data_IF_745847660063
#
_entry.id   IF_745847660063
#
_cell.length_a   1.000
_cell.length_b   1.000
_cell.length_c   1.000
_cell.angle_alpha   90.00
_cell.angle_beta   90.00
_cell.angle_gamma   90.00
#
_symmetry.space_group_name_H-M   'P 1'
#
loop_
_entity.id
_entity.type
_entity.pdbx_description
1 polymer ?
#
# COMPACT_ATOMS: atom_id res chain seq x y z
N UNK A 1 -1.01 13.69 8.65
CA UNK A 1 -1.46 12.92 9.51
C UNK A 1 -2.50 12.63 9.71
N UNK A 2 -3.56 13.77 10.13
CA UNK A 2 -4.49 13.57 10.73
C UNK A 2 -5.57 13.32 9.32
N UNK A 3 -5.38 13.73 8.45
CA UNK A 3 -6.49 13.34 7.24
C UNK A 3 -6.28 12.17 6.46
N UNK A 4 -4.86 12.26 6.53
CA UNK A 4 -4.66 10.62 5.97
C UNK A 4 -5.22 9.11 6.72
N UNK A 5 -5.37 9.35 7.89
CA UNK A 5 -5.26 8.25 8.80
C UNK A 5 -7.33 8.71 9.00
N UNK A 6 -8.41 9.60 8.53
CA UNK A 6 -9.28 9.91 8.75
C UNK A 6 -10.83 9.95 7.24
N UNK A 7 -9.61 9.22 6.52
CA UNK A 7 -9.87 8.88 4.97
C UNK A 7 -9.73 7.43 4.73
N UNK A 8 -9.82 7.04 3.79
CA UNK A 8 -9.65 5.15 3.28
C UNK A 8 -9.26 6.01 2.17
N UNK A 9 -8.14 6.45 2.26
CA UNK A 9 -7.42 6.78 1.11
C UNK A 9 -6.52 5.43 0.45
N UNK A 10 -6.65 4.83 -0.67
CA UNK A 10 -6.00 3.82 -1.76
C UNK A 10 -5.06 3.74 -2.00
N UNK A 11 -5.24 4.84 -3.28
CA UNK A 11 -3.55 4.56 -3.53
C UNK A 11 -3.59 6.84 -3.41
N UNK A 12 -2.06 6.85 -3.57
CA UNK A 12 -1.71 8.21 -3.67
C UNK A 12 -0.75 8.62 -4.51
N UNK A 13 -0.63 9.97 -4.54
CA UNK A 13 1.10 10.33 -5.04
C UNK A 13 1.37 11.83 -4.26
N UNK A 14 2.89 11.85 -4.00
CA UNK A 14 3.19 13.16 -3.79
C UNK A 14 3.97 13.46 -4.68
N UNK A 15 3.86 14.98 -4.62
CA UNK A 15 5.18 15.10 -6.39
C UNK A 15 5.93 16.47 -5.87
N UNK A 16 7.25 15.97 -6.35
CA UNK A 16 8.08 16.52 -6.00
C UNK A 16 9.36 17.12 -7.18
N UNK A 17 10.20 17.79 -6.91
CA UNK A 17 11.15 17.98 -8.29
C UNK A 17 12.48 18.50 -7.89
N UNK A 18 13.33 18.28 -8.58
CA UNK A 18 14.98 17.95 -8.36
C UNK A 18 15.28 17.03 -9.20
N UNK A 19 14.61 15.71 -9.66
CA UNK A 19 14.86 14.75 -10.59
C UNK A 19 13.85 14.61 -11.70
N UNK A 20 13.47 13.52 -12.20
CA UNK A 20 12.50 12.92 -13.29
C UNK A 20 12.28 11.70 -13.00
N UNK A 21 11.95 11.01 -11.95
CA UNK A 21 11.63 9.57 -11.48
C UNK A 21 10.51 9.15 -11.01
N UNK A 22 9.67 8.70 -11.06
CA UNK A 22 8.97 7.55 -9.71
C UNK A 22 9.54 6.75 -8.98
N UNK A 23 9.79 7.62 -7.73
CA UNK A 23 10.06 6.54 -6.31
C UNK A 23 9.30 5.69 -6.13
N UNK A 24 9.63 4.82 -5.84
CA UNK A 24 8.68 3.90 -4.49
C UNK A 24 9.31 3.14 -3.66
N UNK A 25 8.22 2.83 -2.48
CA UNK A 25 9.11 2.13 -1.31
C UNK A 25 9.71 1.14 -1.13
N UNK A 26 10.30 0.80 -0.12
CA UNK A 26 10.75 1.99 0.81
C UNK A 26 11.76 2.74 0.19
N UNK A 27 11.57 4.13 0.83
CA UNK A 27 12.23 5.06 1.23
C UNK A 27 13.93 5.11 2.43
N UNK A 28 13.26 4.69 3.38
CA UNK A 28 14.31 4.29 4.20
C UNK A 28 15.01 2.92 4.02
N UNK A 29 16.21 2.62 4.19
CA UNK A 29 17.02 1.56 3.99
C UNK A 29 17.20 0.53 5.33
N UNK A 30 17.22 -0.82 5.49
CA UNK A 30 16.64 -1.78 6.86
C UNK A 30 17.91 -1.73 7.31
N UNK A 31 19.19 -1.75 7.32
CA UNK A 31 20.25 -1.57 7.45
C UNK A 31 21.32 -0.14 7.55
N UNK A 32 20.46 0.78 7.55
CA UNK A 32 20.80 2.09 8.43
C UNK A 32 22.25 2.82 6.50
N UNK A 33 21.99 1.90 5.73
CA UNK A 33 23.29 2.05 4.27
C UNK A 33 22.68 3.80 4.01
N UNK A 34 22.99 4.52 3.26
CA UNK A 34 23.13 5.37 2.83
C UNK A 34 22.41 5.12 1.52
N UNK A 35 22.21 3.99 0.64
CA UNK A 35 21.56 3.26 -0.82
C UNK A 35 21.87 1.76 -0.55
N UNK A 36 20.79 1.22 -0.26
CA UNK A 36 20.58 -0.12 -0.74
C UNK A 36 19.08 -0.50 -0.90
N UNK A 37 18.41 -1.31 -1.91
CA UNK A 37 17.65 -1.67 -2.60
C UNK A 37 16.49 -2.30 -1.15
N UNK A 38 15.28 -1.56 -0.60
CA UNK A 38 14.55 -1.94 0.30
C UNK A 38 12.94 -2.30 -0.32
N UNK A 39 12.84 -3.90 -0.54
CA UNK A 39 11.35 -4.45 -1.19
C UNK A 39 10.38 -4.21 0.34
N UNK A 40 8.96 -3.62 -0.20
CA UNK A 40 8.00 -3.73 0.39
C UNK A 40 7.69 -4.89 0.69
N UNK A 41 6.48 -5.92 1.61
CA UNK A 41 5.89 -6.89 0.80
C UNK A 41 5.17 -6.67 -0.52
N UNK A 42 4.79 -5.47 -1.10
CA UNK A 42 3.86 -5.13 -1.74
C UNK A 42 4.89 -4.78 -3.28
N UNK A 43 6.16 -5.21 -2.94
CA UNK A 43 6.95 -4.47 -4.46
C UNK A 43 7.00 -4.88 -5.88
N UNK A 44 6.17 -6.03 -6.03
CA UNK A 44 5.24 -5.98 -7.66
C UNK A 44 4.67 -5.15 -7.51
N UNK A 45 3.69 -4.75 -6.91
CA UNK A 45 2.62 -3.64 -6.47
C UNK A 45 2.79 -1.79 -7.11
N UNK A 46 4.09 -2.18 -6.45
CA UNK A 46 4.86 -0.39 -6.13
C UNK A 46 5.58 -0.61 -7.78
N UNK A 47 6.22 -1.28 -8.09
CA UNK A 47 7.03 -1.08 -9.18
C UNK A 47 6.11 -1.15 -10.25
N UNK A 48 4.62 -1.93 -10.53
CA UNK A 48 3.87 -1.49 -11.37
C UNK A 48 2.88 -0.38 -11.47
N UNK A 49 3.05 0.13 -10.03
CA UNK A 49 2.39 1.67 -10.01
C UNK A 49 3.18 2.76 -10.68
N UNK A 50 4.74 2.59 -10.15
CA UNK A 50 5.49 3.21 -10.67
C UNK A 50 5.52 3.26 -12.29
N UNK A 51 5.75 2.03 -12.79
CA UNK A 51 5.85 1.87 -13.84
C UNK A 51 4.74 2.73 -14.38
N UNK A 52 3.24 2.84 -14.49
CA UNK A 52 2.20 3.06 -15.16
C UNK A 52 2.42 4.60 -15.10
N UNK A 53 3.19 5.49 -13.95
CA UNK A 53 3.43 7.05 -14.37
C UNK A 53 4.11 6.69 -14.99
N UNK A 54 5.50 6.25 -14.69
CA UNK A 54 6.70 6.60 -15.97
C UNK A 54 6.91 6.13 -17.31
N UNK A 55 5.85 5.28 -17.54
CA UNK A 55 6.18 4.72 -19.05
C UNK A 55 4.88 5.55 -19.90
N UNK A 56 4.06 6.52 -19.24
CA UNK A 56 3.34 7.13 -19.51
C UNK A 56 3.05 8.65 -19.61
N UNK A 57 4.17 9.13 -18.88
CA UNK A 57 5.26 9.91 -18.95
C UNK A 57 5.89 10.28 -20.02
N UNK A 58 5.76 11.34 -20.95
CA UNK A 58 6.47 11.85 -22.30
C UNK A 58 7.76 11.49 -22.07
N UNK A 59 8.24 11.18 -21.15
CA UNK A 59 9.97 11.87 -21.29
C UNK A 59 10.42 11.30 -19.76
N UNK A 60 9.92 10.31 -18.85
CA UNK A 60 10.40 9.59 -17.84
C UNK A 60 11.00 8.69 -17.98
N UNK A 61 10.52 7.52 -19.02
CA UNK A 61 10.95 6.60 -18.87
C UNK A 61 11.79 6.62 -20.79
N UNK A 62 11.78 7.83 -20.80
CA UNK A 62 12.67 7.67 -22.67
C UNK A 62 13.91 6.95 -22.46
N UNK A 63 14.35 6.49 -23.06
CA UNK A 63 15.91 6.12 -23.21
C UNK A 63 17.04 7.43 -23.66
N UNK A 64 16.29 8.46 -23.60
CA UNK A 64 16.82 10.05 -23.39
C UNK A 64 17.32 10.42 -21.89
N UNK A 65 18.46 10.97 -22.01
CA UNK A 65 18.98 10.53 -20.24
C UNK A 65 18.70 12.74 -20.04
N UNK A 66 17.88 12.49 -19.57
CA UNK A 66 17.70 14.03 -18.78
C UNK A 66 18.68 14.17 -17.94
N UNK A 67 19.49 15.20 -17.88
CA UNK A 67 20.49 15.48 -16.80
C UNK A 67 20.07 16.84 -15.96
N UNK A 68 19.44 16.27 -14.63
CA UNK A 68 19.99 16.97 -13.66
C UNK A 68 20.42 16.96 -12.79
N UNK A 69 21.26 17.83 -11.58
CA UNK A 69 22.38 18.45 -11.01
C UNK A 69 23.19 16.96 -10.37
N UNK A 70 22.36 15.90 -9.98
CA UNK A 70 22.99 14.96 -9.31
C UNK A 70 23.50 13.61 -10.65
N UNK A 71 23.31 13.78 -11.89
CA UNK A 71 23.33 13.34 -12.83
C UNK A 71 22.73 11.30 -12.76
N UNK A 72 21.96 11.85 -11.86
CA UNK A 72 21.30 9.91 -11.96
C UNK A 72 20.57 9.73 -13.25
N UNK A 73 20.95 8.10 -13.85
CA UNK A 73 20.47 7.61 -14.92
C UNK A 73 19.33 6.69 -14.67
N UNK A 74 18.38 6.81 -14.59
CA UNK A 74 16.87 6.24 -14.34
C UNK A 74 15.96 5.65 -15.52
N UNK A 75 17.11 6.31 -16.81
CA UNK A 75 16.17 5.07 -17.85
C UNK A 75 16.40 3.78 -18.12
N UNK A 76 17.56 3.36 -17.06
CA UNK A 76 17.93 2.01 -17.46
C UNK A 76 16.89 0.81 -16.93
N UNK A 77 15.72 1.68 -15.49
CA UNK A 77 14.82 1.10 -15.09
C UNK A 77 13.77 1.89 -15.33
N UNK A 78 13.40 2.04 -16.50
CA UNK A 78 12.05 3.03 -17.52
C UNK A 78 11.56 3.74 -16.39
N UNK A 79 12.68 4.40 -15.67
CA UNK A 79 11.96 5.79 -15.03
C UNK A 79 11.52 5.49 -13.87
N UNK A 80 12.07 4.48 -13.04
CA UNK A 80 11.55 4.37 -11.53
C UNK A 80 13.15 4.19 -11.01
N UNK A 81 12.63 4.14 -9.19
CA UNK A 81 13.33 3.95 -8.74
C UNK A 81 12.84 3.15 -7.47
N UNK A 82 13.60 2.37 -6.51
CA UNK A 82 13.12 2.59 -5.11
C UNK A 82 13.97 3.19 -4.33
N UNK A 83 13.11 4.09 -3.52
CA UNK A 83 13.65 5.18 -2.52
C UNK A 83 15.08 5.03 -1.87
N UNK A 84 15.19 3.89 -1.07
CA UNK A 84 15.89 3.86 -0.02
C UNK A 84 17.41 3.07 -1.34
N UNK A 85 17.02 2.37 -2.24
CA UNK A 85 18.31 2.30 -3.54
C UNK A 85 18.71 3.72 -4.32
N UNK A 86 18.04 4.49 -4.06
CA UNK A 86 18.50 5.86 -4.57
C UNK A 86 18.99 6.18 -3.95
N UNK A 87 18.17 7.12 -2.86
CA UNK A 87 19.28 7.58 -1.39
C UNK A 87 17.77 7.38 -0.11
N UNK A 88 18.57 6.72 0.51
CA UNK A 88 18.07 6.60 2.22
C UNK A 88 17.34 7.77 3.22
N UNK A 89 16.28 7.63 3.07
CA UNK A 89 15.41 8.78 3.82
C UNK A 89 14.57 8.44 4.82
N UNK A 90 14.80 8.47 6.23
CA UNK A 90 13.81 8.29 7.03
C UNK A 90 12.65 9.19 7.33
N UNK A 91 11.83 8.82 7.73
CA UNK A 91 10.47 9.60 8.28
C UNK A 91 9.40 10.11 7.26
N UNK A 92 9.83 9.76 5.68
CA UNK A 92 8.94 10.12 4.44
C UNK A 92 7.66 9.96 4.64
N UNK A 93 6.89 11.21 3.97
CA UNK A 93 5.42 10.52 3.98
C UNK A 93 4.84 9.63 3.01
N UNK A 94 5.45 8.67 2.44
CA UNK A 94 5.77 7.67 1.28
C UNK A 94 5.61 6.36 1.51
N UNK A 95 6.44 6.10 2.72
CA UNK A 95 6.32 5.05 3.86
C UNK A 95 5.48 5.11 4.81
N UNK A 96 4.97 6.82 5.54
CA UNK A 96 4.33 6.48 6.46
C UNK A 96 2.62 5.93 5.78
N UNK A 97 2.59 6.26 4.64
CA UNK A 97 0.73 6.69 4.57
C UNK A 97 0.54 4.52 4.52
N UNK A 98 1.80 4.12 3.65
CA UNK A 98 1.93 2.58 3.80
C UNK A 98 2.16 1.45 4.42
N UNK A 99 2.87 2.88 6.27
CA UNK A 99 2.85 1.53 7.23
C UNK A 99 1.68 1.62 8.44
N UNK A 100 1.08 3.06 7.90
CA UNK A 100 0.10 3.72 9.01
C UNK A 100 -0.67 4.02 8.87
N UNK A 101 -1.54 3.64 7.05
CA UNK A 101 -2.80 3.24 6.86
C UNK A 101 -2.85 2.09 6.02
N UNK A 102 -3.98 2.09 5.06
CA UNK A 102 -4.31 1.66 3.97
C UNK A 102 -4.08 1.85 2.25
N UNK A 103 -3.10 3.40 2.51
CA UNK A 103 -2.97 3.71 1.28
C UNK A 103 -1.49 2.96 0.33
N UNK A 104 -1.28 3.33 -0.80
CA UNK A 104 -0.11 3.23 -1.59
C UNK A 104 0.53 4.30 -1.97
N UNK A 105 1.37 5.13 -1.71
CA UNK A 105 1.95 6.14 -1.79
C UNK A 105 3.34 5.95 -3.05
N UNK A 106 3.18 6.46 -4.27
CA UNK A 106 4.19 6.88 -4.77
C UNK A 106 5.28 8.32 -4.60
N UNK A 107 6.45 8.92 -4.71
CA UNK A 107 7.05 9.67 -4.86
C UNK A 107 7.01 10.25 -6.55
N UNK A 108 6.35 11.00 -6.96
CA UNK A 108 6.72 11.91 -8.60
C UNK A 108 7.88 13.06 -8.58
N UNK A 109 8.78 12.87 -8.91
CA UNK A 109 9.85 14.00 -9.23
C UNK A 109 9.89 13.88 -10.67
N UNK A 110 9.54 15.14 -10.97
CA UNK A 110 8.49 16.22 -11.52
C UNK A 110 9.70 16.31 -13.27
N UNK A 111 10.50 16.67 -12.63
CA UNK A 111 11.58 17.44 -13.25
C UNK A 111 12.96 18.18 -12.96
N UNK A 112 13.50 17.84 -13.43
CA UNK A 112 15.04 19.10 -12.70
C UNK A 112 14.97 20.29 -11.72
N UNK A 113 14.64 20.89 -12.67
CA UNK A 113 13.77 22.22 -12.02
C UNK A 113 13.32 22.52 -11.31
N UNK A 114 13.21 22.72 -10.11
CA UNK A 114 12.36 22.51 -8.63
C UNK A 114 11.34 23.50 -8.85
N UNK A 115 11.78 24.98 -9.73
CA UNK A 115 10.38 25.96 -9.80
C UNK A 115 11.00 26.61 -11.21
N UNK A 116 10.24 26.28 -12.17
CA UNK A 116 10.45 26.28 -13.95
C UNK A 116 9.94 27.55 -13.94
N UNK A 117 10.60 28.27 -15.05
CA UNK A 117 9.91 28.99 -15.63
C UNK A 117 8.35 28.89 -16.38
N UNK A 118 7.63 30.17 -16.10
CA UNK A 118 6.29 29.86 -16.45
C UNK A 118 6.06 29.44 -18.07
N UNK A 119 6.58 29.99 -18.56
CA UNK A 119 6.86 29.30 -20.37
C UNK A 119 7.07 28.13 -20.20
N UNK A 120 7.46 27.33 -19.48
CA UNK A 120 7.20 25.60 -19.68
C UNK A 120 6.29 24.82 -19.04
N UNK A 121 5.07 25.85 -18.33
CA UNK A 121 4.25 24.80 -17.44
C UNK A 121 3.12 24.54 -18.29
N UNK A 122 3.18 24.74 -19.83
CA UNK A 122 2.30 24.05 -20.55
C UNK A 122 3.30 22.98 -21.19
N UNK A 123 3.89 22.67 -21.59
CA UNK A 123 5.10 21.58 -21.69
C UNK A 123 5.07 20.79 -20.73
N UNK A 124 5.13 21.19 -19.35
CA UNK A 124 5.15 20.07 -18.01
C UNK A 124 3.85 19.60 -17.89
N UNK A 125 2.62 20.00 -18.36
CA UNK A 125 1.16 19.47 -18.12
C UNK A 125 1.40 18.52 -19.07
N UNK A 126 1.16 19.19 -20.35
CA UNK A 126 1.26 18.16 -21.36
C UNK A 126 2.52 16.69 -21.43
N UNK A 127 3.26 17.15 -20.60
CA UNK A 127 4.30 15.38 -20.33
C UNK A 127 3.38 14.96 -18.81
N UNK A 128 2.82 15.55 -18.11
CA UNK A 128 2.40 14.84 -17.43
C UNK A 128 0.62 14.20 -17.25
N UNK A 129 -0.14 14.81 -17.51
CA UNK A 129 -1.15 15.12 -17.89
C UNK A 129 -1.41 13.34 -18.71
N UNK A 130 -1.30 12.64 -19.43
CA UNK A 130 -1.82 11.80 -19.18
C UNK A 130 -1.64 10.65 -18.79
N UNK A 131 -0.21 10.82 -17.80
CA UNK A 131 0.20 10.22 -17.06
C UNK A 131 -0.62 9.98 -15.47
N UNK A 132 -0.73 11.03 -14.96
CA UNK A 132 -1.61 11.71 -13.94
C UNK A 132 -3.04 11.07 -13.70
N UNK A 133 -3.65 11.13 -15.54
CA UNK A 133 -4.99 10.43 -15.24
C UNK A 133 -4.66 8.33 -14.99
N UNK A 134 -3.88 8.56 -15.99
CA UNK A 134 -3.57 6.61 -15.44
C UNK A 134 -3.37 6.04 -14.26
N UNK A 135 -2.45 6.68 -13.40
CA UNK A 135 -2.18 6.56 -12.51
C UNK A 135 -3.26 6.68 -11.35
N UNK A 136 -4.12 7.70 -11.79
CA UNK A 136 -5.22 7.78 -10.65
C UNK A 136 -6.05 6.17 -11.17
N UNK A 137 -6.28 6.01 -12.55
CA UNK A 137 -7.07 5.26 -12.60
C UNK A 137 -6.63 3.30 -11.86
N UNK A 138 -5.40 3.50 -11.26
CA UNK A 138 -4.97 2.53 -10.46
C UNK A 138 -5.28 1.81 -9.49
N UNK A 139 -6.06 3.40 -9.00
CA UNK A 139 -7.07 3.18 -7.80
C UNK A 139 -8.08 2.14 -7.75
N UNK A 140 -8.29 1.36 -8.72
CA UNK A 140 -9.40 0.21 -9.10
C UNK A 140 -8.10 -0.67 -9.50
N UNK A 141 -7.05 -1.08 -9.25
CA UNK A 141 -6.38 -2.98 -9.30
C UNK A 141 -7.00 -3.12 -8.22
N UNK A 142 -7.03 -4.67 -8.70
CA UNK A 142 -6.50 -5.75 -7.42
C UNK A 142 -8.27 -6.18 -7.87
N UNK A 143 -8.44 -6.23 -6.12
CA UNK A 143 -9.82 -6.49 -5.47
C UNK A 143 -10.59 -5.44 -4.67
N UNK A 144 -11.53 -5.33 -4.51
CA UNK A 144 -12.47 -4.69 -3.54
C UNK A 144 -13.79 -5.30 -3.19
N UNK A 145 -14.30 -5.18 -1.62
CA UNK A 145 -15.52 -5.94 -1.43
C UNK A 145 -15.83 -5.25 -0.21
N UNK A 146 -17.36 -5.85 0.30
CA UNK A 146 -17.41 -5.56 1.68
C UNK A 146 -17.15 -6.95 2.53
N UNK A 147 -16.81 -6.57 4.00
CA UNK A 147 -17.02 -7.66 4.96
C UNK A 147 -18.53 -7.45 5.58
N UNK A 148 -18.77 -8.76 5.54
CA UNK A 148 -20.21 -8.79 6.36
C UNK A 148 -20.80 -9.88 7.68
N UNK A 149 -21.02 -9.79 8.56
CA UNK A 149 -21.76 -10.60 9.49
C UNK A 149 -22.38 -11.61 8.83
N UNK A 150 -22.25 -12.91 8.31
CA UNK A 150 -23.00 -13.56 8.14
C UNK A 150 -24.22 -14.03 8.26
N UNK A 151 -24.40 -13.64 9.64
CA UNK A 151 -26.00 -14.20 10.43
C UNK A 151 -27.06 -12.78 9.79
N UNK A 152 -26.47 -11.62 10.23
CA UNK A 152 -27.37 -10.51 10.11
C UNK A 152 -27.07 -9.62 9.08
N UNK A 153 -26.19 -10.08 8.11
CA UNK A 153 -26.05 -9.40 6.95
C UNK A 153 -25.07 -7.80 7.17
N UNK A 154 -24.88 -7.10 8.46
CA UNK A 154 -24.18 -5.89 8.62
C UNK A 154 -23.39 -6.21 8.38
N UNK A 155 -22.26 -4.70 7.94
CA UNK A 155 -21.02 -4.21 7.52
C UNK A 155 -19.96 -4.84 8.79
N UNK A 156 -18.99 -5.53 9.01
CA UNK A 156 -18.09 -5.28 9.89
C UNK A 156 -16.78 -4.48 9.15
N UNK A 157 -16.15 -3.64 10.90
CA UNK A 157 -15.64 -2.52 10.22
C UNK A 157 -14.45 -3.03 11.09
N UNK A 158 -12.95 -2.30 10.53
CA UNK A 158 -11.70 -3.20 11.33
C UNK A 158 -11.68 -4.33 10.87
N UNK A 159 -11.87 -5.26 10.34
CA UNK A 159 -11.95 -6.58 10.02
C UNK A 159 -10.37 -6.54 9.05
N UNK A 160 -9.79 -7.39 9.22
CA UNK A 160 -8.10 -7.30 9.17
C UNK A 160 -8.02 -8.44 7.34
N UNK A 161 -7.83 -7.82 5.92
CA UNK A 161 -7.57 -8.96 4.75
C UNK A 161 -6.42 -8.63 4.65
N UNK A 162 -6.18 -9.97 4.47
CA UNK A 162 -4.80 -10.94 4.35
C UNK A 162 -4.89 -11.42 2.93
N UNK A 163 -3.50 -11.45 2.30
CA UNK A 163 -3.85 -11.83 1.10
C UNK A 163 -2.54 -12.78 1.02
N UNK A 164 -2.54 -14.06 0.14
CA UNK A 164 -1.41 -14.74 -0.22
C UNK A 164 -1.28 -14.83 -1.79
N UNK A 165 -0.27 -14.95 -2.16
CA UNK A 165 -0.10 -15.00 -3.78
C UNK A 165 0.11 -16.44 -4.14
N UNK A 166 -0.43 -17.13 -4.80
CA UNK A 166 -0.42 -18.35 -5.40
C UNK A 166 -0.31 -18.71 -6.69
N UNK A 167 -0.14 -17.29 -7.58
CA UNK A 167 0.11 -16.99 -8.85
C UNK A 167 1.16 -18.25 -9.06
N UNK A 168 0.81 -18.85 -10.47
CA UNK A 168 2.03 -19.91 -11.23
C UNK A 168 2.91 -20.69 -10.35
N UNK A 169 2.00 -21.40 -8.66
CA UNK A 169 2.65 -22.33 -7.83
C UNK A 169 3.12 -20.94 -7.21
N UNK A 170 3.74 -20.17 -7.00
CA UNK A 170 4.48 -19.63 -5.80
C UNK A 170 3.38 -19.26 -4.94
N UNK A 171 4.20 -19.37 -3.12
CA UNK A 171 3.35 -19.80 -2.39
C UNK A 171 3.85 -18.47 -0.90
N UNK A 172 2.99 -17.44 -1.21
CA UNK A 172 4.00 -16.14 -0.41
C UNK A 172 3.06 -15.88 -0.04
N UNK A 173 2.78 -15.13 1.29
CA UNK A 173 2.31 -14.49 2.20
C UNK A 173 2.38 -12.89 1.63
N UNK A 174 1.82 -11.83 1.54
CA UNK A 174 1.95 -10.47 1.55
C UNK A 174 2.06 -9.78 2.58
N UNK A 175 3.01 -10.03 3.22
CA UNK A 175 3.13 -9.53 4.92
C UNK A 175 2.33 -7.81 4.78
N UNK A 176 1.51 -7.91 4.45
CA UNK A 176 1.00 -6.27 4.48
C UNK A 176 -0.69 -6.23 4.43
N UNK A 177 -1.36 -6.13 5.47
CA UNK A 177 -2.98 -6.56 5.50
C UNK A 177 -3.43 -5.17 5.22
N UNK A 178 -4.56 -5.26 4.77
CA UNK A 178 -5.80 -4.18 4.58
C UNK A 178 -7.00 -3.92 5.60
N UNK A 179 -7.12 -2.97 6.25
CA UNK A 179 -8.45 -2.61 7.02
C UNK A 179 -9.87 -2.52 6.90
N UNK A 180 -10.75 -3.22 6.84
CA UNK A 180 -11.73 -2.76 6.69
C UNK A 180 -12.64 -1.72 7.29
N UNK A 181 -13.16 -0.35 6.59
CA UNK A 181 -13.69 0.68 6.94
C UNK A 181 -14.72 0.74 7.45
N UNK A 182 -15.76 2.06 7.90
CA UNK A 182 -16.65 2.85 8.15
C UNK A 182 -18.21 1.06 7.49
N UNK A 183 -18.27 1.17 6.67
CA UNK A 183 -19.30 0.42 5.99
C UNK A 183 -18.70 -0.93 5.74
N UNK A 184 -17.91 -1.55 5.72
CA UNK A 184 -17.10 -2.62 5.51
C UNK A 184 -16.53 -3.34 4.55
N UNK A 185 -16.33 -1.84 3.81
CA UNK A 185 -15.76 -1.68 2.22
C UNK A 185 -14.12 -1.98 2.62
N UNK A 186 -13.41 -2.51 1.79
CA UNK A 186 -11.97 -2.85 1.59
C UNK A 186 -11.54 -2.80 0.29
N UNK A 187 -10.05 -2.03 0.12
CA UNK A 187 -9.83 -2.46 -0.86
C UNK A 187 -8.13 -2.60 -1.31
N UNK A 188 -7.82 -3.78 -2.09
CA UNK A 188 -6.52 -4.49 -1.93
C UNK A 188 -5.88 -4.15 -3.30
N UNK A 189 -4.95 -3.60 -3.58
CA UNK A 189 -4.62 -3.51 -4.69
C UNK A 189 -3.27 -4.38 -5.07
N UNK A 190 -3.29 -5.08 -5.93
CA UNK A 190 -2.56 -6.29 -6.61
C UNK A 190 -2.13 -6.21 -7.83
N UNK A 191 -1.57 -7.46 -8.25
CA UNK A 191 -0.78 -7.09 -10.09
C UNK A 191 -2.04 -8.19 -10.30
N UNK A 192 -1.92 -8.50 -11.38
CA UNK A 192 -2.70 -9.88 -12.39
C UNK A 192 -1.91 -11.01 -11.48
N UNK A 193 -2.98 -12.12 -11.16
CA UNK A 193 -2.06 -13.03 -10.50
C UNK A 193 -3.56 -13.88 -9.95
N UNK A 194 -3.03 -15.08 -9.37
CA UNK A 194 -3.87 -16.05 -8.11
C UNK A 194 -3.46 -16.00 -7.09
N UNK A 195 -4.63 -15.20 -6.10
CA UNK A 195 -5.15 -15.16 -4.61
C UNK A 195 -5.37 -15.95 -3.58
N UNK A 196 -5.30 -16.43 -2.45
CA UNK A 196 -5.91 -16.40 -1.83
C UNK A 196 -6.44 -15.18 -0.61
N UNK A 197 -7.24 -14.90 -0.56
CA UNK A 197 -8.03 -13.85 0.75
C UNK A 197 -8.52 -14.52 1.62
N UNK A 198 -7.95 -13.77 2.76
CA UNK A 198 -8.81 -14.08 4.10
C UNK A 198 -8.98 -12.60 4.74
N UNK A 199 -10.68 -13.07 5.47
CA UNK A 199 -10.73 -12.04 6.40
C UNK A 199 -10.93 -12.67 7.69
N UNK A 200 -10.13 -11.58 8.64
CA UNK A 200 -10.42 -11.48 9.72
C UNK A 200 -10.86 -10.91 11.16
N UNK A 201 -11.71 -11.10 11.83
CA UNK A 201 -12.04 -9.96 13.06
C UNK A 201 -11.83 -10.39 14.33
N UNK A 202 -11.86 -10.22 15.65
CA UNK A 202 -11.82 -10.72 16.79
C UNK A 202 -13.63 -11.06 16.97
N UNK A 203 -13.87 -12.29 17.26
CA UNK A 203 -15.38 -12.86 17.40
C UNK A 203 -15.96 -13.42 16.34
N UNK A 204 -15.29 -13.40 15.26
CA UNK A 204 -15.86 -14.12 14.15
C UNK A 204 -15.02 -15.00 13.89
N UNK A 205 -15.55 -16.60 13.46
CA UNK A 205 -14.76 -17.59 12.47
C UNK A 205 -14.20 -16.65 11.26
N UNK A 206 -12.80 -16.71 10.48
CA UNK A 206 -12.46 -16.39 9.21
C UNK A 206 -12.93 -16.85 8.11
N UNK A 207 -13.37 -15.85 7.11
CA UNK A 207 -13.73 -16.58 5.91
C UNK A 207 -12.86 -16.36 4.65
N UNK A 208 -12.22 -17.22 3.80
CA UNK A 208 -11.54 -17.14 2.40
C UNK A 208 -11.63 -17.56 1.82
N UNK A 209 -11.27 -16.79 0.54
CA UNK A 209 -11.68 -17.29 -0.99
C UNK A 209 -10.69 -16.68 -1.63
N UNK A 210 -10.03 -17.60 -2.54
CA UNK A 210 -9.43 -17.85 -3.60
C UNK A 210 -10.48 -16.87 -4.92
N UNK A 211 -8.71 -16.33 -5.38
CA UNK A 211 -9.35 -14.95 -6.56
C UNK A 211 -8.48 -15.19 -7.13
N UNK A 212 -8.85 -14.68 -8.60
CA UNK A 212 -7.98 -14.34 -9.74
C UNK A 212 -8.20 -12.89 -10.19
N UNK A 213 -7.26 -12.59 -10.56
CA UNK A 213 -7.18 -10.57 -10.91
C UNK A 213 -6.47 -11.09 -12.36
N UNK A 214 -7.14 -9.80 -12.70
CA UNK A 214 -7.14 -9.85 -14.56
C UNK A 214 -6.42 -8.46 -14.56
N UNK A 215 -7.18 -7.36 -13.69
CA UNK A 215 -6.72 -6.21 -14.55
C UNK A 215 -7.21 -5.44 -15.38
N UNK A 216 -8.29 -6.34 -16.28
CA UNK A 216 -8.59 -5.85 -17.79
C UNK A 216 -10.06 -5.34 -17.46
N UNK A 217 -10.44 -4.96 -16.07
CA UNK A 217 -12.30 -4.22 -16.87
C UNK A 217 -11.25 -2.89 -16.28
N UNK A 218 -12.53 -2.14 -15.64
CA UNK A 218 -12.65 -0.29 -15.75
C UNK A 218 -12.14 -0.62 -13.36
N UNK A 219 -12.86 -1.82 -13.33
CA UNK A 219 -12.84 -1.92 -11.91
C UNK A 219 -12.05 -2.97 -11.06
N UNK A 220 -11.75 -2.81 -9.84
CA UNK A 220 -11.36 -4.21 -9.40
C UNK A 220 -12.26 -5.05 -9.29
N UNK A 221 -11.63 -6.78 -9.28
CA UNK A 221 -12.87 -7.67 -8.78
C UNK A 221 -13.42 -7.57 -7.29
N UNK A 222 -14.25 -7.75 -7.83
CA UNK A 222 -15.51 -7.95 -6.63
C UNK A 222 -15.64 -8.90 -5.85
N UNK A 223 -15.11 -9.11 -4.59
CA UNK A 223 -15.00 -10.52 -3.70
C UNK A 223 -15.36 -9.54 -2.09
N UNK A 224 -16.83 -10.28 -1.71
CA UNK A 224 -17.43 -9.95 -0.90
C UNK A 224 -16.84 -11.31 0.11
N UNK A 225 -16.67 -10.93 1.27
CA UNK A 225 -16.54 -12.07 2.61
C UNK A 225 -17.59 -11.88 3.45
N UNK A 226 -17.68 -12.77 4.36
CA UNK A 226 -18.78 -13.33 5.33
C UNK A 226 -18.50 -13.71 6.36
N UNK A 227 -18.06 -13.19 7.37
CA UNK A 227 -17.57 -13.90 8.55
C UNK A 227 -18.86 -14.13 9.71
N UNK A 228 -19.11 -15.75 10.23
CA UNK A 228 -19.45 -16.51 11.01
C UNK A 228 -19.33 -15.81 12.57
N UNK A 229 -20.07 -15.09 13.31
CA UNK A 229 -20.10 -14.84 14.82
C UNK A 229 -19.25 -16.13 15.16
N UNK A 230 -18.43 -15.99 16.53
CA UNK A 230 -18.67 -17.38 17.14
C UNK A 230 -19.26 -17.39 17.94
N UNK A 231 -20.10 -18.82 18.69
CA UNK A 231 -21.17 -18.57 19.58
C UNK A 231 -20.77 -19.97 19.87
N UNK A 232 -21.37 -20.23 20.94
CA UNK A 232 -20.93 -21.72 22.09
C UNK A 232 -21.44 -23.11 21.37
N UNK A 233 -21.55 -23.45 19.84
CA UNK A 233 -21.95 -24.05 18.79
C UNK A 233 -20.12 -24.03 18.11
N UNK A 234 -19.66 -23.39 18.54
CA UNK A 234 -18.36 -23.31 17.53
C UNK A 234 -17.25 -24.29 18.28
N UNK A 235 -16.66 -24.65 17.47
CA UNK A 235 -16.12 -25.65 17.40
C UNK A 235 -14.72 -25.29 16.59
N UNK A 236 -13.57 -25.40 18.61
CA UNK A 236 -12.05 -24.67 18.37
C UNK A 236 -11.10 -25.56 17.48
N UNK A 237 -11.69 -27.31 16.94
CA UNK A 237 -11.20 -27.69 16.16
C UNK A 237 -11.33 -27.70 14.55
N UNK A 238 -12.26 -27.01 13.90
CA UNK A 238 -12.45 -26.89 12.87
C UNK A 238 -11.02 -25.33 12.34
N UNK A 239 -11.13 -24.81 13.49
CA UNK A 239 -9.91 -23.70 13.22
C UNK A 239 -8.35 -24.86 12.97
N UNK A 240 -8.26 -25.07 13.67
CA UNK A 240 -7.14 -25.83 14.27
C UNK A 240 -6.54 -26.76 13.15
N UNK A 241 -7.65 -27.23 12.35
CA UNK A 241 -7.81 -28.40 11.38
C UNK A 241 -7.41 -27.50 10.14
N UNK A 242 -7.88 -26.31 9.99
CA UNK A 242 -8.12 -24.99 8.75
C UNK A 242 -6.91 -24.68 8.42
N UNK A 243 -5.41 -24.42 7.20
CA UNK A 243 -4.78 -23.86 6.65
C UNK A 243 -4.96 -22.87 6.51
N UNK A 244 -5.16 -21.53 7.90
CA UNK A 244 -5.52 -20.33 6.99
C UNK A 244 -4.00 -19.47 7.05
N UNK A 245 -3.51 -19.62 6.26
CA UNK A 245 -1.76 -19.42 5.90
C UNK A 245 -1.44 -19.36 7.35
N UNK A 246 -1.44 -20.65 8.41
CA UNK A 246 -0.55 -20.91 9.60
C UNK A 246 -1.26 -19.97 10.58
N UNK A 247 -2.71 -19.22 10.51
CA UNK A 247 -3.63 -19.06 11.66
C UNK A 247 -3.76 -20.21 12.25
N UNK A 248 -3.54 -20.84 13.17
CA UNK A 248 -4.49 -22.07 13.80
C UNK A 248 -5.53 -21.67 15.11
N UNK A 249 -5.26 -20.26 15.12
CA UNK A 249 -6.05 -19.81 16.82
C UNK A 249 -6.64 -18.25 16.55
N UNK A 250 -7.80 -18.07 16.75
CA UNK A 250 -8.11 -16.89 17.12
C UNK A 250 -7.13 -15.84 17.70
N UNK A 251 -6.92 -14.68 17.46
CA UNK A 251 -5.95 -14.12 18.14
C UNK A 251 -6.32 -13.94 19.75
N UNK A 252 -5.87 -14.32 20.69
CA UNK A 252 -6.15 -14.71 21.83
C UNK A 252 -5.17 -13.20 22.59
N UNK A 253 -5.59 -11.92 22.63
CA UNK A 253 -5.06 -10.53 22.29
C UNK A 253 -4.29 -10.77 21.38
N UNK A 254 -4.40 -9.22 21.40
CA UNK A 254 -3.15 -8.33 20.33
C UNK A 254 -2.29 -8.74 21.16
N UNK A 255 -1.29 -9.27 20.21
CA UNK A 255 0.45 -9.59 20.85
C UNK A 255 0.87 -8.37 20.79
N UNK A 256 0.65 -7.55 22.56
CA UNK A 256 1.77 -6.50 22.38
C UNK A 256 3.24 -6.41 22.68
N UNK A 257 3.76 -7.59 22.16
CA UNK A 257 4.89 -7.91 22.22
C UNK A 257 5.56 -8.24 20.35
N UNK A 258 4.31 -8.25 19.81
CA UNK A 258 4.67 -8.56 18.29
C UNK A 258 5.57 -7.19 18.02
N UNK A 259 6.38 -7.18 17.14
CA UNK A 259 7.48 -6.00 16.57
C UNK A 259 6.69 -4.88 16.20
N UNK A 260 5.82 -5.28 14.96
CA UNK A 260 5.06 -4.57 14.01
C UNK A 260 4.11 -4.07 14.89
N UNK A 261 3.04 -4.54 15.55
CA UNK A 261 2.27 -4.13 16.80
C UNK A 261 2.66 -3.04 17.75
N UNK A 262 3.82 -3.65 18.03
CA UNK A 262 4.76 -2.44 19.64
C UNK A 262 5.42 -1.43 18.17
N UNK A 263 5.89 -1.64 17.02
CA UNK A 263 6.58 -0.67 16.31
C UNK A 263 5.31 0.35 16.02
N UNK A 264 4.07 -0.36 15.59
CA UNK A 264 2.31 0.85 15.76
C UNK A 264 2.35 1.28 17.15
N UNK A 265 2.38 0.68 18.05
CA UNK A 265 2.20 1.26 19.40
C UNK A 265 2.94 2.35 19.66
N UNK A 266 4.44 2.12 19.49
CA UNK A 266 5.34 2.96 20.01
C UNK A 266 5.06 4.66 18.81
N UNK A 267 5.24 4.11 17.26
CA UNK A 267 5.10 5.39 16.74
C UNK A 267 3.48 6.51 17.10
N UNK A 268 2.51 5.46 17.72
CA UNK A 268 1.29 6.46 17.57
C UNK A 268 1.49 7.33 19.53
N UNK A 269 2.30 6.53 20.19
CA UNK A 269 2.12 6.90 21.55
C UNK A 269 3.59 8.26 21.48
N UNK A 270 4.79 8.45 20.68
CA UNK A 270 5.10 9.50 20.06
C UNK A 270 4.24 10.04 19.85
N UNK A 271 3.58 10.01 18.52
CA UNK A 271 2.65 11.14 18.22
C UNK A 271 1.86 11.85 19.68
N UNK A 272 0.85 11.30 20.19
CA UNK A 272 0.40 11.68 21.39
C UNK A 272 0.93 12.22 22.49
N UNK A 273 2.51 11.87 22.87
CA UNK A 273 3.41 12.76 24.02
C UNK A 273 3.79 14.04 23.07
N UNK A 274 4.14 14.24 21.96
CA UNK A 274 4.52 15.45 21.02
C UNK A 274 2.87 16.81 21.29
N UNK A 275 1.95 15.72 21.05
CA UNK A 275 0.73 16.74 21.95
C UNK A 275 0.25 17.30 22.89
N UNK A 276 0.62 16.79 23.85
CA UNK A 276 1.00 17.11 25.60
C UNK A 276 1.61 17.91 25.92
N UNK A 277 2.73 18.16 25.29
CA UNK A 277 4.16 18.75 25.71
C UNK A 277 3.57 20.37 24.65
N UNK A 278 2.59 20.43 23.74
CA UNK A 278 2.64 21.39 23.26
C UNK A 278 0.89 22.27 23.89
N UNK A 279 -0.03 21.08 24.39
CA UNK A 279 -0.79 21.83 25.24
C UNK A 279 -0.58 22.12 26.32
N UNK A 280 0.74 21.81 27.03
CA UNK A 280 1.33 22.48 28.30
C UNK A 280 2.47 23.89 28.27
N UNK A 281 2.42 24.27 27.14
CA UNK A 281 3.61 25.05 26.34
C UNK A 281 2.33 26.56 25.70
N UNK A 282 1.33 26.42 26.17
CA UNK A 282 0.58 27.95 25.76
C UNK A 282 -0.14 27.98 27.25
#
# INVERSE_FOLDING_TARGET
>A
MAWILSNPFVLSANLHGGALVANYPYDESRDGSASSYTASPDDNTFRHLAHVYALTHKTMSTGERVRCENDDDFTKQGGVTNGAQWYSVSGGMQDFNYLGSNDFEITLELGCDKYPAESTLSTEWDNNRDALIAYMKQSHLGIKGIIRNARTGEPIVGASVKVKNVTNGVNKLINHDIISVKNGEYWRLLTPGTYEVLAVKDGYEPDAKAVIVKNSAPEAVRLDLNLKPIDDTFDPQVMASNDYFGYKSIPDNIDLNNPEVLRLINFLQRAGAQNNDRAAAN
#
